data_IF_443230336707
#
_entry.id   IF_443230336707
#
_cell.length_a   1.000
_cell.length_b   1.000
_cell.length_c   1.000
_cell.angle_alpha   90.00
_cell.angle_beta   90.00
_cell.angle_gamma   90.00
#
_symmetry.space_group_name_H-M   'P 1'
#
loop_
_entity.id
_entity.type
_entity.pdbx_description
1 polymer ?
#
# COMPACT_ATOMS: atom_id res chain seq x y z
N UNK A 1 -12.20 -1.42 6.27
CA UNK A 1 -11.86 -2.36 4.88
C UNK A 1 -10.01 -2.53 5.35
N UNK A 2 -9.68 -3.75 5.26
CA UNK A 2 -8.35 -3.62 5.12
C UNK A 2 -8.05 -3.72 3.50
N UNK A 3 -7.07 -3.18 2.88
CA UNK A 3 -6.99 -2.94 1.16
C UNK A 3 -5.26 -2.94 1.15
N UNK A 4 -4.84 -2.99 0.09
CA UNK A 4 -3.87 -2.50 -0.72
C UNK A 4 -2.14 -2.54 0.08
N UNK A 5 -1.36 -2.06 0.30
CA UNK A 5 -0.48 -1.72 1.49
C UNK A 5 -0.80 -1.31 2.74
N UNK A 6 -2.28 -1.40 3.24
CA UNK A 6 -3.16 -0.94 4.41
C UNK A 6 -3.54 -2.09 5.14
N UNK A 7 -3.19 -2.76 5.65
CA UNK A 7 -3.57 -4.45 6.38
C UNK A 7 -3.42 -3.87 8.33
N UNK A 8 -4.43 -5.20 9.01
CA UNK A 8 -3.81 -4.71 10.38
C UNK A 8 -2.65 -4.92 10.21
N UNK A 9 -2.62 -4.32 11.74
CA UNK A 9 -1.12 -4.69 12.47
C UNK A 9 -1.18 -5.36 13.64
N UNK A 10 -0.89 -6.88 13.60
CA UNK A 10 -0.95 -7.65 15.14
C UNK A 10 -0.18 -7.31 15.71
N UNK A 11 -0.55 -7.63 17.10
CA UNK A 11 0.49 -7.94 18.24
C UNK A 11 0.14 -8.75 19.63
N UNK A 12 1.35 -9.07 19.96
CA UNK A 12 1.11 -10.09 21.18
C UNK A 12 0.87 -9.33 22.24
N UNK A 13 0.15 -8.14 22.66
CA UNK A 13 0.22 -7.64 23.94
C UNK A 13 1.82 -7.01 24.26
N UNK A 14 2.55 -6.39 23.10
CA UNK A 14 3.80 -5.81 23.29
C UNK A 14 4.75 -7.03 24.02
N UNK A 15 4.77 -8.13 24.54
CA UNK A 15 5.92 -9.21 24.23
C UNK A 15 6.00 -9.42 22.60
N UNK A 16 7.24 -10.55 22.66
CA UNK A 16 7.85 -10.56 21.21
C UNK A 16 6.83 -11.70 20.40
N UNK A 17 6.72 -11.61 19.01
CA UNK A 17 5.83 -12.45 18.08
C UNK A 17 7.17 -14.14 18.12
N UNK A 18 6.78 -14.74 19.14
CA UNK A 18 7.89 -16.08 18.67
C UNK A 18 7.27 -17.23 17.50
N UNK A 19 8.48 -17.17 17.02
CA UNK A 19 8.26 -17.87 15.78
C UNK A 19 7.07 -17.95 14.69
N UNK A 20 6.99 -16.69 14.45
CA UNK A 20 5.66 -15.97 13.94
C UNK A 20 6.00 -16.40 12.25
N UNK A 21 5.06 -17.08 11.96
CA UNK A 21 4.83 -18.14 10.90
C UNK A 21 3.43 -17.35 10.34
N UNK A 22 2.94 -16.86 8.49
CA UNK A 22 2.07 -16.27 8.27
C UNK A 22 2.31 -17.36 6.88
N UNK A 23 1.07 -18.19 6.72
CA UNK A 23 0.22 -19.20 5.52
C UNK A 23 -0.33 -18.58 4.85
N UNK A 24 0.03 -18.38 3.31
CA UNK A 24 -1.42 -18.52 2.38
C UNK A 24 -2.25 -19.31 1.95
N UNK A 25 -3.53 -20.18 2.14
CA UNK A 25 -4.01 -21.14 1.74
C UNK A 25 -4.37 -20.60 0.30
N UNK A 26 -4.28 -21.14 -0.83
CA UNK A 26 -4.54 -20.58 -2.03
C UNK A 26 -6.17 -21.58 -2.41
N UNK A 27 -7.23 -21.07 -2.04
CA UNK A 27 -8.95 -21.19 -2.15
C UNK A 27 -9.16 -20.91 -3.73
N UNK A 28 -8.35 -20.01 -4.20
CA UNK A 28 -8.81 -20.05 -5.84
C UNK A 28 -7.73 -18.84 -6.51
N UNK A 29 -6.77 -19.45 -7.32
CA UNK A 29 -6.03 -18.74 -8.44
C UNK A 29 -5.55 -16.90 -7.18
N UNK A 30 -4.25 -16.73 -7.25
CA UNK A 30 -4.03 -15.55 -6.93
C UNK A 30 -3.18 -14.94 -8.31
N UNK A 31 -3.87 -14.35 -9.17
CA UNK A 31 -2.90 -13.96 -10.50
C UNK A 31 -3.34 -12.30 -10.76
N UNK A 32 -2.46 -11.55 -11.19
CA UNK A 32 -2.50 -10.30 -12.07
C UNK A 32 -2.64 -10.01 -13.72
N UNK A 33 -3.88 -9.05 -14.05
CA UNK A 33 -4.20 -8.84 -14.95
C UNK A 33 -3.07 -8.49 -15.98
N UNK A 34 -2.02 -8.02 -15.78
CA UNK A 34 -0.97 -7.81 -16.89
C UNK A 34 0.31 -8.71 -17.06
N UNK A 35 0.70 -9.68 -16.03
CA UNK A 35 1.58 -10.78 -16.20
C UNK A 35 2.78 -9.82 -15.29
N UNK A 36 2.36 -8.61 -14.91
CA UNK A 36 3.29 -7.66 -13.86
C UNK A 36 4.09 -8.08 -12.87
N UNK A 37 4.02 -9.20 -12.35
CA UNK A 37 4.11 -9.93 -10.96
C UNK A 37 3.10 -9.24 -9.62
N UNK A 38 3.89 -9.73 -8.91
CA UNK A 38 3.02 -9.18 -7.57
C UNK A 38 4.21 -9.77 -6.34
N UNK A 39 4.07 -9.36 -4.66
CA UNK A 39 4.56 -9.98 -3.63
C UNK A 39 3.88 -9.56 -2.27
N UNK A 40 4.15 -10.87 -1.90
CA UNK A 40 3.55 -11.08 -0.07
C UNK A 40 4.68 -10.94 0.72
N UNK A 41 4.68 -9.44 1.12
CA UNK A 41 5.52 -8.77 1.91
C UNK A 41 4.59 -8.84 3.23
N UNK A 42 5.54 -9.96 4.42
CA UNK A 42 5.33 -9.66 6.23
C UNK A 42 6.24 -8.79 6.19
N UNK A 43 5.46 -7.83 6.83
CA UNK A 43 6.66 -6.69 7.11
C UNK A 43 5.88 -6.69 9.21
N UNK A 44 7.20 -6.93 9.28
CA UNK A 44 7.83 -6.60 11.27
C UNK A 44 8.25 -5.54 11.89
N UNK A 45 8.01 -5.08 12.65
CA UNK A 45 8.38 -4.33 13.52
C UNK A 45 8.81 -4.67 14.54
N UNK A 46 10.07 -3.97 14.90
CA UNK A 46 11.20 -3.63 16.42
C UNK A 46 10.43 -3.75 17.50
N UNK A 47 10.93 -3.35 18.77
CA UNK A 47 11.02 -2.81 19.87
C UNK A 47 11.49 -1.37 19.41
N UNK A 48 10.74 0.04 20.19
CA UNK A 48 11.87 1.00 20.12
C UNK A 48 12.98 1.00 20.56
N UNK A 49 13.95 1.26 19.75
CA UNK A 49 15.33 1.57 20.66
C UNK A 49 16.26 0.33 19.99
N UNK A 50 16.07 -0.54 18.97
CA UNK A 50 16.40 -1.51 18.17
C UNK A 50 17.56 -0.82 17.02
N UNK A 51 18.89 -1.38 17.14
CA UNK A 51 19.41 -0.36 16.38
C UNK A 51 20.15 -1.38 15.88
N UNK A 52 20.78 -1.31 14.56
CA UNK A 52 21.90 -1.84 13.75
C UNK A 52 23.06 -0.93 12.84
N UNK A 53 24.06 -1.43 13.37
CA UNK A 53 25.34 -0.46 13.40
C UNK A 53 24.90 0.41 14.31
N UNK A 54 24.69 1.81 13.03
CA UNK A 54 24.67 3.25 13.96
C UNK A 54 22.99 3.78 13.85
N UNK A 55 22.18 2.68 13.16
CA UNK A 55 20.87 3.26 12.71
C UNK A 55 20.17 2.71 13.18
N UNK A 56 18.74 3.19 13.52
CA UNK A 56 17.98 2.77 14.06
C UNK A 56 16.93 1.93 13.15
N UNK A 57 16.10 0.63 13.82
CA UNK A 57 15.59 -0.40 12.82
C UNK A 57 13.97 0.18 12.92
N UNK A 58 13.06 0.46 12.10
CA UNK A 58 12.35 0.82 12.11
C UNK A 58 11.49 -0.15 11.18
N UNK A 59 11.52 -1.36 10.61
CA UNK A 59 10.81 -2.58 10.45
C UNK A 59 11.93 -3.07 9.23
N UNK A 60 11.49 -4.42 9.33
CA UNK A 60 12.35 -5.96 8.59
C UNK A 60 11.34 -6.05 7.72
N UNK A 61 11.66 -6.28 6.55
CA UNK A 61 10.23 -7.21 5.11
C UNK A 61 10.88 -8.10 5.06
N UNK A 62 10.12 -9.19 5.44
CA UNK A 62 10.19 -10.42 4.63
C UNK A 62 9.42 -10.57 3.09
N UNK A 63 10.09 -11.15 2.00
CA UNK A 63 9.03 -10.72 1.06
C UNK A 63 9.31 -12.13 -0.20
N UNK A 64 8.33 -12.75 -0.24
CA UNK A 64 8.14 -13.06 -1.71
C UNK A 64 7.90 -12.58 -2.73
N UNK A 65 8.63 -12.71 -3.99
CA UNK A 65 8.29 -12.49 -4.84
C UNK A 65 7.87 -13.54 -5.73
N UNK A 66 6.45 -12.96 -6.68
CA UNK A 66 5.87 -13.85 -7.86
C UNK A 66 6.00 -13.31 -9.15
N UNK A 67 6.62 -13.54 -9.89
CA UNK A 67 7.25 -12.95 -11.25
C UNK A 67 8.21 -13.38 -12.21
N UNK A 68 7.65 -13.51 -13.15
CA UNK A 68 8.20 -14.58 -14.28
C UNK A 68 8.29 -15.92 -14.32
N UNK A 69 7.26 -16.29 -13.80
CA UNK A 69 7.04 -17.86 -13.38
C UNK A 69 7.93 -18.03 -12.32
N UNK A 70 8.09 -17.50 -11.62
CA UNK A 70 9.25 -17.67 -10.57
C UNK A 70 8.82 -17.33 -9.13
N UNK A 71 9.08 -18.17 -8.07
CA UNK A 71 9.45 -17.09 -6.70
C UNK A 71 10.61 -17.51 -6.10
N UNK A 72 10.67 -16.01 -5.71
CA UNK A 72 11.90 -15.55 -5.62
C UNK A 72 11.43 -14.86 -3.85
N UNK A 73 13.02 -14.61 -2.83
CA UNK A 73 12.64 -13.95 -2.11
C UNK A 73 13.51 -13.10 -1.60
N UNK A 74 13.39 -11.52 -0.71
CA UNK A 74 13.73 -10.67 -0.29
C UNK A 74 13.85 -10.44 1.38
N UNK A 75 14.92 -9.80 1.97
CA UNK A 75 14.89 -9.77 3.34
C UNK A 75 15.43 -8.16 3.24
N UNK A 76 15.08 -7.34 3.71
CA UNK A 76 15.11 -6.41 3.94
C UNK A 76 14.98 -5.24 5.15
N UNK A 77 15.84 -4.82 6.13
CA UNK A 77 16.51 -3.99 7.64
C UNK A 77 16.04 -2.82 7.15
N UNK A 78 14.87 -2.38 7.44
CA UNK A 78 15.02 -0.54 7.03
C UNK A 78 15.30 0.31 8.32
N UNK A 79 15.85 1.39 8.02
CA UNK A 79 16.31 2.36 9.27
C UNK A 79 15.59 3.95 8.13
N UNK A 80 14.99 3.95 9.27
CA UNK A 80 14.27 5.65 8.44
C UNK A 80 14.91 7.02 9.47
N UNK A 81 15.51 7.99 8.85
CA UNK A 81 16.34 9.31 9.51
C UNK A 81 17.50 10.09 9.33
N UNK A 82 18.47 8.96 8.60
CA UNK A 82 19.37 9.18 7.81
C UNK A 82 20.05 9.08 6.75
N UNK A 83 20.06 10.45 5.85
CA UNK A 83 20.97 9.68 4.59
C UNK A 83 21.91 9.46 4.25
N UNK A 84 22.56 9.71 5.64
CA UNK A 84 23.84 9.62 5.57
C UNK A 84 24.58 8.95 6.51
N UNK A 85 25.82 8.51 6.63
CA UNK A 85 26.62 8.19 7.70
C UNK A 85 26.82 8.86 8.86
N UNK A 86 26.96 8.75 10.00
CA UNK A 86 27.51 9.91 11.17
C UNK A 86 29.42 10.01 10.97
N UNK A 87 29.60 11.15 11.02
CA UNK A 87 30.61 12.01 11.16
C UNK A 87 31.95 11.11 11.55
N UNK A 88 33.06 10.06 10.71
CA UNK A 88 33.74 9.40 11.90
C UNK A 88 33.63 7.90 11.49
N UNK A 89 31.86 7.45 11.43
CA UNK A 89 31.70 6.71 11.25
C UNK A 89 32.37 5.39 9.92
N UNK A 90 32.63 3.85 10.15
CA UNK A 90 33.28 3.19 9.23
C UNK A 90 32.14 2.63 8.96
N UNK A 91 31.13 2.48 7.32
CA UNK A 91 30.50 1.72 7.63
C UNK A 91 30.64 -0.21 6.79
N UNK A 92 29.87 -0.76 7.47
CA UNK A 92 30.41 -2.31 6.75
C UNK A 92 29.72 -2.31 5.34
N UNK A 93 31.18 -2.58 4.14
CA UNK A 93 30.58 -2.46 2.81
C UNK A 93 29.39 -3.08 2.41
N UNK A 94 28.71 -2.43 1.19
CA UNK A 94 27.68 -2.88 0.76
C UNK A 94 25.92 -2.48 2.01
N UNK A 95 26.27 -1.97 2.64
CA UNK A 95 25.19 -1.27 3.65
C UNK A 95 24.79 0.28 3.55
N UNK A 96 23.51 0.99 3.58
CA UNK A 96 23.54 1.95 3.49
C UNK A 96 22.72 2.44 4.78
N UNK A 97 22.61 3.88 4.97
CA UNK A 97 22.24 4.02 6.16
C UNK A 97 20.61 3.85 6.57
N UNK A 98 20.41 3.43 5.70
CA UNK A 98 18.62 3.00 5.44
C UNK A 98 18.53 1.60 5.17
N UNK A 99 19.67 0.47 5.42
CA UNK A 99 19.80 -0.80 5.03
C UNK A 99 20.99 -1.24 5.76
N UNK A 100 20.84 -1.00 7.07
CA UNK A 100 22.62 -1.00 8.15
C UNK A 100 23.16 -2.53 8.53
N UNK A 101 22.07 -3.09 8.06
CA UNK A 101 22.03 -4.49 8.80
C UNK A 101 23.15 -5.58 8.17
N UNK A 102 23.17 -5.70 6.61
CA UNK A 102 23.96 -6.77 6.09
C UNK A 102 24.41 -6.32 4.94
N UNK A 103 25.40 -6.69 4.15
CA UNK A 103 25.62 -6.37 2.64
C UNK A 103 24.72 -7.19 1.80
N UNK A 104 23.86 -6.59 1.03
CA UNK A 104 23.10 -7.35 -0.10
C UNK A 104 21.44 -7.40 0.70
N UNK A 105 21.05 -6.34 1.77
CA UNK A 105 19.91 -6.41 2.21
C UNK A 105 18.61 -5.32 1.24
N UNK A 106 19.30 -5.77 0.21
CA UNK A 106 18.54 -5.10 -1.32
C UNK A 106 18.52 -6.07 -2.77
N UNK A 107 19.05 -7.45 -2.59
CA UNK A 107 19.32 -8.11 -3.69
C UNK A 107 18.13 -9.27 -3.54
N UNK A 108 16.90 -9.10 -4.95
CA UNK A 108 16.41 -10.35 -5.33
C UNK A 108 17.45 -11.38 -5.24
N UNK A 109 16.69 -12.75 -4.52
CA UNK A 109 17.30 -14.10 -4.16
C UNK A 109 17.15 -14.69 -5.39
N UNK A 110 18.40 -15.96 -5.16
CA UNK A 110 17.51 -16.37 -6.56
C UNK A 110 15.87 -17.55 -6.23
N UNK A 111 15.63 -18.22 -7.36
CA UNK A 111 14.28 -18.64 -7.26
C UNK A 111 14.72 -20.13 -6.55
N UNK A 112 13.46 -20.27 -5.78
CA UNK A 112 13.21 -21.45 -4.90
C UNK A 112 11.80 -22.11 -5.40
N UNK A 113 11.24 -21.91 -6.65
CA UNK A 113 10.45 -22.40 -6.88
C UNK A 113 10.14 -22.05 -8.16
N UNK A 114 9.38 -22.57 -9.18
CA UNK A 114 8.83 -22.35 -10.86
C UNK A 114 7.45 -22.39 -10.42
N UNK A 115 6.45 -21.74 -11.79
CA UNK A 115 5.47 -21.41 -11.22
C UNK A 115 5.17 -21.32 -12.85
N UNK A 116 4.00 -21.38 -12.89
CA UNK A 116 3.32 -20.68 -14.53
C UNK A 116 2.55 -19.62 -13.75
N UNK A 117 3.77 -18.95 -14.74
CA UNK A 117 3.47 -17.19 -14.77
C UNK A 117 3.10 -16.68 -13.28
N UNK A 118 2.67 -15.59 -12.91
CA UNK A 118 2.85 -14.70 -12.27
C UNK A 118 1.86 -15.39 -11.42
N UNK A 119 1.03 -16.75 -11.44
CA UNK A 119 0.04 -17.14 -10.72
C UNK A 119 0.57 -18.08 -9.78
N UNK A 120 -0.38 -17.92 -8.15
CA UNK A 120 -0.34 -18.84 -7.45
C UNK A 120 -1.47 -20.02 -7.53
N UNK A 121 -1.77 -21.11 -8.26
CA UNK A 121 -3.00 -21.80 -8.58
C UNK A 121 -3.07 -22.11 -7.04
N UNK A 122 -5.18 -22.29 -7.59
CA UNK A 122 -5.75 -22.84 -6.43
C UNK A 122 -5.17 -23.64 -5.76
N UNK A 123 -5.11 -24.29 -5.00
CA UNK A 123 -4.64 -25.48 -3.53
C UNK A 123 -3.23 -25.12 -3.62
N UNK A 124 -2.41 -24.63 -4.35
CA UNK A 124 -1.07 -24.31 -3.49
C UNK A 124 -1.23 -23.64 -1.91
N UNK A 125 0.02 -23.87 -1.76
CA UNK A 125 0.26 -23.08 0.06
C UNK A 125 1.63 -22.37 -0.13
N UNK A 126 1.67 -20.64 0.09
CA UNK A 126 2.81 -20.16 0.27
C UNK A 126 2.96 -19.33 1.77
N UNK A 127 4.13 -19.60 2.14
CA UNK A 127 4.21 -19.42 3.54
C UNK A 127 5.52 -18.72 3.94
N UNK A 128 5.80 -18.16 4.72
CA UNK A 128 7.21 -17.17 5.27
C UNK A 128 6.76 -17.27 6.82
N UNK A 129 7.66 -18.35 7.44
CA UNK A 129 8.22 -18.44 9.01
C UNK A 129 9.47 -18.33 9.00
N UNK A 130 9.61 -17.79 10.49
CA UNK A 130 10.62 -16.67 11.41
C UNK A 130 11.07 -17.94 12.44
N UNK A 131 12.39 -17.83 12.31
CA UNK A 131 12.45 -19.01 14.05
C UNK A 131 13.78 -17.61 14.64
N UNK A 132 12.89 -18.15 16.17
CA UNK A 132 13.07 -16.67 17.26
C UNK A 132 14.36 -17.25 18.02
N UNK A 133 15.39 -16.74 18.69
CA UNK A 133 15.95 -17.58 19.62
C UNK A 133 15.08 -16.99 21.08
N UNK A 134 15.75 -17.24 22.29
CA UNK A 134 15.27 -16.96 23.37
C UNK A 134 14.68 -15.77 23.67
N UNK A 135 15.30 -14.64 22.78
CA UNK A 135 15.54 -13.31 23.28
C UNK A 135 13.94 -12.68 22.20
N UNK A 136 13.42 -13.44 21.74
CA UNK A 136 12.69 -13.74 20.45
C UNK A 136 13.38 -12.68 19.41
N UNK A 137 14.88 -12.97 19.26
CA UNK A 137 15.51 -12.52 18.21
C UNK A 137 15.37 -12.94 16.90
N UNK A 138 15.00 -13.00 15.77
CA UNK A 138 14.86 -13.76 14.53
C UNK A 138 16.07 -14.20 13.78
N UNK A 139 16.12 -15.21 13.72
CA UNK A 139 17.81 -16.12 13.49
C UNK A 139 17.46 -16.42 12.11
N UNK A 140 15.97 -16.52 11.78
CA UNK A 140 16.45 -17.58 10.27
C UNK A 140 14.85 -17.04 9.99
N UNK A 141 15.36 -17.04 8.08
CA UNK A 141 14.02 -16.92 7.92
C UNK A 141 13.72 -17.92 6.97
N UNK A 142 12.31 -19.13 6.52
CA UNK A 142 12.21 -20.43 5.67
C UNK A 142 11.02 -19.46 5.14
N UNK A 143 11.10 -19.89 3.71
CA UNK A 143 10.04 -19.39 2.49
C UNK A 143 10.11 -20.70 2.09
N UNK A 144 8.33 -21.37 1.93
CA UNK A 144 7.70 -22.33 1.79
C UNK A 144 6.61 -22.16 0.27
N UNK A 145 6.93 -22.91 -0.55
CA UNK A 145 5.84 -22.34 -1.56
C UNK A 145 5.02 -24.22 -1.87
N UNK A 146 4.13 -24.81 -1.25
CA UNK A 146 3.43 -25.90 -1.68
C UNK A 146 2.26 -26.21 -2.99
N UNK A 147 2.98 -27.02 -3.83
CA UNK A 147 2.17 -26.55 -5.38
C UNK A 147 1.07 -27.36 -5.24
N UNK A 148 -0.35 -27.50 -6.09
CA UNK A 148 -1.26 -28.19 -6.23
C UNK A 148 -1.09 -29.94 -6.07
N UNK A 149 -0.10 -30.44 -6.23
CA UNK A 149 0.49 -31.81 -6.46
C UNK A 149 0.73 -31.98 -4.84
N UNK A 150 1.23 -31.46 -3.86
CA UNK A 150 1.45 -31.48 -2.53
C UNK A 150 3.55 -31.52 -2.68
N UNK A 151 3.94 -31.56 -3.90
CA UNK A 151 5.02 -31.02 -3.56
C UNK A 151 5.84 -29.54 -3.30
N UNK A 152 6.88 -30.13 -2.12
CA UNK A 152 7.35 -28.82 -1.54
C UNK A 152 8.55 -28.33 -1.55
N UNK A 153 8.29 -26.50 -2.07
CA UNK A 153 9.57 -26.34 -2.33
C UNK A 153 10.01 -25.26 -1.18
N UNK A 154 11.26 -24.75 -0.96
CA UNK A 154 11.70 -24.21 -0.08
C UNK A 154 12.82 -23.80 0.24
N UNK A 155 13.40 -22.57 0.86
CA UNK A 155 14.94 -21.89 1.10
C UNK A 155 14.58 -21.78 2.26
N UNK A 156 15.77 -21.61 3.47
CA UNK A 156 16.20 -20.95 4.32
C UNK A 156 17.21 -19.90 3.81
N UNK A 157 17.22 -18.99 5.55
CA UNK A 157 18.17 -17.95 5.45
C UNK A 157 18.17 -17.87 6.61
N UNK A 158 19.64 -17.80 6.91
CA UNK A 158 20.24 -17.43 8.66
C UNK A 158 20.27 -16.15 8.35
N UNK A 159 19.78 -15.42 9.65
CA UNK A 159 20.07 -13.83 9.34
C UNK A 159 21.34 -13.66 10.12
N UNK A 160 21.96 -12.68 9.46
CA UNK A 160 23.27 -12.35 10.43
C UNK A 160 22.91 -11.29 11.23
N UNK A 161 21.87 -10.42 11.24
CA UNK A 161 21.42 -9.10 12.16
C UNK A 161 20.40 -10.33 12.95
N UNK A 162 19.84 -10.02 14.51
CA UNK A 162 18.83 -10.81 15.02
C UNK A 162 18.52 -9.51 16.06
N UNK A 163 17.11 -9.23 15.33
CA UNK A 163 16.19 -8.38 16.04
C UNK A 163 14.78 -8.64 16.26
N UNK A 164 14.28 -8.73 17.45
CA UNK A 164 12.70 -9.10 17.61
C UNK A 164 12.18 -8.41 17.01
N UNK A 165 10.50 -9.09 17.27
CA UNK A 165 9.66 -8.82 16.40
C UNK A 165 8.63 -8.08 17.38
N UNK A 166 7.52 -7.00 17.74
CA UNK A 166 6.53 -6.99 18.70
C UNK A 166 5.47 -6.80 17.65
N UNK A 167 5.47 -6.25 16.09
CA UNK A 167 4.39 -6.18 15.81
C UNK A 167 4.28 -6.94 14.24
N UNK A 168 3.54 -7.31 13.79
CA UNK A 168 3.44 -7.24 11.82
C UNK A 168 2.26 -6.76 11.45
N UNK A 169 2.37 -6.68 9.95
CA UNK A 169 1.62 -6.47 9.01
C UNK A 169 1.83 -7.62 8.25
N UNK A 170 0.81 -7.74 6.82
CA UNK A 170 1.07 -8.22 5.62
C UNK A 170 0.19 -7.63 4.57
N UNK A 171 1.28 -7.46 3.54
CA UNK A 171 0.57 -6.70 2.17
C UNK A 171 0.85 -7.43 1.04
N UNK A 172 0.19 -7.94 -0.01
CA UNK A 172 0.02 -8.37 -0.96
C UNK A 172 -0.26 -7.11 -2.08
N UNK A 173 1.16 -6.99 -2.55
CA UNK A 173 1.30 -5.30 -3.59
C UNK A 173 2.13 -5.75 -4.79
N UNK A 174 2.58 -4.93 -5.14
CA UNK A 174 3.25 -5.12 -6.38
C UNK A 174 4.67 -5.57 -6.26
N UNK A 175 5.18 -6.19 -7.51
CA UNK A 175 6.75 -6.76 -6.72
C UNK A 175 8.32 -5.85 -6.69
N UNK A 176 7.78 -4.95 -5.61
CA UNK A 176 8.90 -3.96 -5.49
C UNK A 176 8.85 -2.46 -6.05
N UNK A 177 9.93 -1.48 -5.92
CA UNK A 177 10.12 -0.27 -6.40
C UNK A 177 9.09 0.64 -6.69
N UNK A 178 7.66 0.54 -5.33
CA UNK A 178 6.84 1.62 -5.78
C UNK A 178 6.01 0.99 -6.42
N UNK A 179 5.76 -0.27 -6.99
CA UNK A 179 4.80 -0.19 -8.46
C UNK A 179 3.20 -1.26 -7.62
N UNK A 180 2.71 -0.86 -8.52
CA UNK A 180 1.36 -1.45 -8.19
C UNK A 180 1.17 -2.92 -9.13
N UNK A 181 0.27 -4.26 -8.43
CA UNK A 181 -0.17 -4.62 -8.94
C UNK A 181 -1.90 -5.09 -9.10
N UNK A 182 -2.37 -5.18 -10.49
CA UNK A 182 -3.97 -5.41 -10.27
C UNK A 182 -4.12 -6.41 -10.55
N UNK A 183 -4.20 -7.32 -9.39
CA UNK A 183 -5.51 -8.79 -9.34
C UNK A 183 -6.31 -8.48 -9.76
N UNK A 184 -6.32 -10.35 -10.87
CA UNK A 184 -8.23 -10.24 -11.42
C UNK A 184 -8.58 -10.75 -10.48
N UNK A 185 -9.87 -10.61 -10.67
CA UNK A 185 -11.38 -11.44 -10.03
C UNK A 185 -10.93 -12.95 -10.37
N UNK A 186 -12.11 -13.19 -8.92
CA UNK A 186 -12.07 -14.68 -8.85
C UNK A 186 -13.80 -14.85 -9.05
N UNK A 187 -14.29 -16.06 -8.87
CA UNK A 187 -15.27 -17.24 -8.85
C UNK A 187 -15.92 -16.83 -7.76
N UNK A 188 -15.16 -17.07 -6.42
CA UNK A 188 -15.49 -17.02 -5.08
C UNK A 188 -15.82 -15.37 -4.30
N UNK A 189 -16.08 -15.96 -3.20
CA UNK A 189 -15.46 -13.80 -2.45
C UNK A 189 -14.25 -14.33 -1.67
N UNK A 190 -13.50 -15.13 -2.18
CA UNK A 190 -12.32 -15.22 -1.05
C UNK A 190 -10.88 -16.11 -2.67
N UNK A 191 -10.03 -15.30 -2.15
CA UNK A 191 -8.58 -16.09 -2.73
C UNK A 191 -8.03 -16.77 -2.39
N UNK A 192 -7.79 -16.92 -0.93
CA UNK A 192 -7.04 -17.52 -0.09
C UNK A 192 -7.69 -17.23 1.78
N UNK A 193 -7.09 -17.97 2.10
CA UNK A 193 -7.04 -17.85 3.74
C UNK A 193 -5.98 -17.96 4.50
N UNK A 194 -5.51 -16.27 4.72
CA UNK A 194 -4.13 -16.01 5.69
C UNK A 194 -4.17 -16.60 6.98
N UNK A 195 -3.57 -17.54 7.63
CA UNK A 195 -2.89 -17.80 9.10
C UNK A 195 -2.21 -17.59 9.75
N UNK A 196 -1.65 -16.16 10.71
CA UNK A 196 -0.63 -16.35 11.43
C UNK A 196 -0.86 -16.47 12.77
N UNK A 197 0.60 -17.27 12.78
CA UNK A 197 0.71 -18.20 13.82
C UNK A 197 2.43 -17.79 14.44
N UNK A 198 1.96 -17.74 16.08
CA UNK A 198 2.95 -17.88 16.85
C UNK A 198 3.17 -18.77 17.93
N UNK A 199 4.44 -19.12 18.28
CA UNK A 199 4.70 -20.54 19.07
C UNK A 199 3.91 -20.09 20.81
N UNK A 200 4.35 -18.94 20.92
CA UNK A 200 3.59 -18.25 22.41
C UNK A 200 2.75 -17.15 22.52
N UNK A 201 1.71 -17.09 23.64
CA UNK A 201 1.13 -15.60 23.73
C UNK A 201 0.22 -15.80 22.54
N UNK A 202 -0.94 -14.73 22.33
CA UNK A 202 -1.82 -14.16 21.38
C UNK A 202 -1.88 -13.08 21.14
N UNK A 203 -1.77 -13.69 19.35
CA UNK A 203 -1.94 -12.63 18.55
C UNK A 203 -3.49 -12.16 18.80
N UNK A 204 -3.41 -10.16 18.89
CA UNK A 204 -4.98 -9.56 18.71
C UNK A 204 -4.33 -8.45 17.71
N UNK A 205 -5.22 -7.78 16.98
CA UNK A 205 -5.42 -6.88 16.29
C UNK A 205 -5.04 -5.28 17.48
N UNK A 206 -3.95 -4.82 17.19
CA UNK A 206 -3.90 -3.36 17.12
C UNK A 206 -5.03 -2.52 17.05
N UNK A 207 -5.58 -1.64 18.36
CA UNK A 207 -6.27 -1.41 18.39
C UNK A 207 -5.65 0.73 17.98
N UNK A 208 -5.85 1.37 16.87
CA UNK A 208 -4.88 2.35 15.90
C UNK A 208 -4.06 1.91 15.27
N UNK A 209 -3.53 2.87 14.68
CA UNK A 209 -2.74 2.94 13.74
C UNK A 209 -0.77 2.29 14.28
N UNK A 210 0.51 2.22 13.66
CA UNK A 210 1.19 2.11 14.05
C UNK A 210 1.77 2.46 14.87
N UNK A 211 2.84 2.08 16.36
CA UNK A 211 2.72 2.59 17.17
C UNK A 211 1.60 2.95 18.35
N UNK A 212 0.61 2.49 18.19
CA UNK A 212 -0.84 2.90 18.88
C UNK A 212 -0.58 2.38 20.37
N UNK A 213 -0.20 0.56 19.92
CA UNK A 213 -0.40 0.44 21.56
C UNK A 213 1.40 -0.20 21.88
N UNK A 214 2.05 -0.39 20.77
CA UNK A 214 4.00 -0.86 21.30
C UNK A 214 4.89 -0.37 21.44
N UNK A 215 4.73 1.32 20.67
CA UNK A 215 5.53 2.04 19.78
C UNK A 215 6.26 2.21 19.05
N UNK A 216 5.82 1.18 18.24
CA UNK A 216 6.86 0.68 16.97
C UNK A 216 6.48 1.79 16.01
N UNK A 217 7.65 2.01 15.21
CA UNK A 217 7.96 3.21 14.21
C UNK A 217 6.97 2.40 12.87
N UNK A 218 5.85 2.40 12.60
CA UNK A 218 5.37 2.24 11.32
C UNK A 218 5.94 2.72 10.26
N UNK A 219 6.02 1.53 9.09
CA UNK A 219 6.62 2.47 7.75
C UNK A 219 5.40 1.31 6.95
N UNK A 220 5.37 2.36 5.11
CA UNK A 220 4.11 1.43 4.81
C UNK A 220 4.79 1.44 3.17
N UNK A 221 4.83 0.45 2.83
CA UNK A 221 5.54 -0.51 2.08
C UNK A 221 4.88 0.43 0.86
N UNK A 222 6.10 1.11 -0.42
CA UNK A 222 5.50 1.75 -1.19
C UNK A 222 4.21 1.46 -2.77
N UNK A 223 4.52 -0.25 -2.80
CA UNK A 223 4.33 -1.11 -3.22
C UNK A 223 2.60 -0.86 -3.05
N UNK A 224 1.44 -1.25 -4.32
CA UNK A 224 0.14 -1.44 -3.83
C UNK A 224 -0.28 -1.89 -4.77
N UNK A 225 -1.45 -2.32 -4.42
CA UNK A 225 -2.49 -2.98 -5.27
C UNK A 225 -4.19 -2.74 -5.20
N UNK A 226 -4.98 -3.81 -5.83
CA UNK A 226 -6.57 -3.77 -5.82
C UNK A 226 -6.64 -4.60 -4.90
N UNK A 227 -5.91 -5.76 -4.19
CA UNK A 227 -6.35 -6.74 -3.14
C UNK A 227 -6.96 -5.84 -1.99
N UNK A 228 -8.06 -6.81 -1.40
CA UNK A 228 -8.61 -6.30 0.08
C UNK A 228 -8.50 -7.76 1.03
N UNK A 229 -8.81 -7.68 2.31
CA UNK A 229 -8.91 -8.57 3.27
C UNK A 229 -9.96 -8.17 3.98
N UNK A 230 -10.50 -9.53 4.54
CA UNK A 230 -11.24 -9.62 5.41
C UNK A 230 -11.12 -8.87 6.86
N UNK A 231 -11.47 -8.58 7.95
CA UNK A 231 -11.57 -8.22 9.24
C UNK A 231 -10.48 -9.70 9.66
N UNK A 232 -9.31 -9.13 10.56
CA UNK A 232 -8.56 -10.36 11.34
C UNK A 232 -9.89 -11.05 12.05
N UNK A 233 -10.16 -12.24 11.79
CA UNK A 233 -11.14 -13.54 12.63
C UNK A 233 -10.50 -14.32 13.84
N UNK A 234 -11.47 -14.32 14.69
CA UNK A 234 -10.41 -15.59 15.96
C UNK A 234 -10.87 -14.73 16.81
N UNK A 235 -10.79 -15.48 18.57
CA UNK A 235 -10.88 -14.68 19.58
C UNK A 235 -9.15 -14.78 19.58
N UNK A 236 -8.19 -13.81 20.18
CA UNK A 236 -6.70 -13.78 20.52
C UNK A 236 -6.54 -15.23 21.19
N UNK A 237 -5.40 -15.49 20.44
CA UNK A 237 -4.96 -16.82 20.42
C UNK A 237 -3.77 -16.85 19.88
N UNK A 238 -2.76 -18.10 19.44
CA UNK A 238 -1.79 -18.72 19.15
C UNK A 238 -2.16 -18.28 17.55
N UNK A 239 -3.03 -18.57 16.83
CA UNK A 239 -3.52 -18.80 15.77
C UNK A 239 -4.90 -18.03 15.30
N UNK A 240 -4.92 -16.65 14.24
CA UNK A 240 -5.48 -15.85 14.11
C UNK A 240 -5.91 -15.96 11.99
N UNK A 241 -6.91 -15.45 11.89
CA UNK A 241 -7.08 -15.89 10.34
C UNK A 241 -7.78 -14.48 9.45
N UNK A 242 -7.72 -14.24 8.18
CA UNK A 242 -7.81 -13.44 7.57
C UNK A 242 -8.06 -13.50 6.33
N UNK A 243 -9.33 -13.39 5.39
CA UNK A 243 -9.70 -13.52 4.44
C UNK A 243 -9.06 -12.81 3.18
N UNK A 244 -8.06 -13.18 2.70
CA UNK A 244 -7.87 -12.82 1.32
C UNK A 244 -9.43 -12.62 0.43
N UNK A 245 -9.99 -11.31 0.05
CA UNK A 245 -10.68 -11.48 -0.21
C UNK A 245 -10.92 -11.15 -1.71
N UNK A 246 -11.40 -11.23 -2.47
CA UNK A 246 -11.91 -10.19 -4.22
C UNK A 246 -11.37 -8.95 -4.21
N UNK A 247 -9.93 -8.93 -5.05
CA UNK A 247 -9.32 -7.52 -5.04
C UNK A 247 -11.03 -6.74 -5.76
N UNK A 248 -11.45 -5.56 -5.22
CA UNK A 248 -12.29 -4.93 -5.33
C UNK A 248 -11.86 -4.35 -6.80
N UNK A 249 -12.57 -4.49 -7.55
CA UNK A 249 -12.65 -3.80 -9.02
C UNK A 249 -12.94 -2.03 -8.54
N UNK A 250 -11.97 -1.25 -8.18
CA UNK A 250 -12.09 -0.17 -7.60
C UNK A 250 -10.59 0.67 -7.94
N UNK A 251 -10.51 0.90 -9.23
CA UNK A 251 -10.32 1.81 -9.83
C UNK A 251 -11.21 2.68 -9.57
N UNK A 252 -11.69 4.07 -8.81
CA UNK A 252 -12.53 4.35 -9.31
C UNK A 252 -13.00 5.18 -10.85
N UNK A 253 -12.26 4.37 -11.69
CA UNK A 253 -12.64 4.63 -13.23
C UNK A 253 -13.70 2.72 -13.29
N UNK A 254 -14.04 1.85 -12.57
CA UNK A 254 -15.13 0.91 -12.31
C UNK A 254 -16.29 1.74 -12.56
N UNK A 255 -16.37 2.46 -11.23
CA UNK A 255 -17.60 2.94 -10.99
C UNK A 255 -18.44 3.71 -11.83
N UNK A 256 -16.95 3.79 -12.90
CA UNK A 256 -17.75 4.54 -14.25
C UNK A 256 -17.26 3.86 -15.45
N UNK A 257 -16.83 3.06 -15.45
CA UNK A 257 -16.22 1.90 -16.36
C UNK A 257 -17.19 2.23 -17.78
N UNK A 258 -18.51 1.76 -17.82
CA UNK A 258 -19.27 2.11 -18.47
C UNK A 258 -20.08 3.40 -18.89
N UNK A 259 -18.98 4.39 -18.38
CA UNK A 259 -19.07 5.71 -18.50
C UNK A 259 -17.49 6.51 -18.99
N UNK A 260 -16.52 5.93 -19.19
CA UNK A 260 -15.20 6.58 -19.56
C UNK A 260 -15.01 7.42 -19.87
N UNK A 261 -16.23 8.19 -20.99
CA UNK A 261 -16.65 9.25 -21.42
C UNK A 261 -16.56 10.17 -20.59
N UNK A 262 -17.40 9.77 -19.62
CA UNK A 262 -17.85 11.26 -18.41
C UNK A 262 -16.77 10.96 -17.65
N UNK A 263 -15.70 10.02 -17.70
CA UNK A 263 -14.42 10.36 -16.21
C UNK A 263 -13.61 11.70 -16.88
N UNK A 264 -13.47 11.89 -17.95
CA UNK A 264 -12.41 12.47 -18.93
C UNK A 264 -12.29 14.17 -17.82
N UNK A 265 -13.51 14.41 -18.01
CA UNK A 265 -13.84 16.20 -16.75
C UNK A 265 -13.37 15.77 -16.05
N UNK A 266 -13.81 14.69 -15.54
CA UNK A 266 -13.20 14.65 -13.45
C UNK A 266 -11.49 14.40 -13.61
N UNK A 267 -11.17 13.73 -14.08
CA UNK A 267 -9.97 13.31 -14.55
C UNK A 267 -9.32 14.47 -14.95
N UNK A 268 -9.60 15.47 -15.64
CA UNK A 268 -9.06 16.66 -16.05
C UNK A 268 -9.23 18.12 -14.92
N UNK A 269 -10.18 18.35 -13.92
CA UNK A 269 -10.67 18.88 -13.02
C UNK A 269 -9.72 18.23 -11.56
N UNK A 270 -9.77 16.47 -11.38
CA UNK A 270 -8.51 16.53 -10.38
C UNK A 270 -7.28 17.20 -10.96
N UNK A 271 -6.64 16.87 -11.80
CA UNK A 271 -5.25 16.73 -12.35
C UNK A 271 -4.89 18.76 -12.80
N UNK A 272 -5.62 18.78 -13.00
CA UNK A 272 -5.41 20.59 -13.41
C UNK A 272 -6.03 21.37 -12.10
N UNK A 273 -7.26 21.11 -11.34
CA UNK A 273 -7.75 21.91 -10.66
C UNK A 273 -7.63 21.36 -9.04
N UNK A 274 -7.69 20.31 -8.29
CA UNK A 274 -7.35 19.58 -7.38
C UNK A 274 -5.95 19.15 -6.95
N UNK A 275 -5.05 18.61 -7.52
CA UNK A 275 -4.05 18.17 -7.95
C UNK A 275 -2.99 19.56 -7.14
N UNK A 276 -2.86 20.55 -7.38
CA UNK A 276 -2.29 21.79 -7.14
C UNK A 276 -2.06 22.23 -6.48
N UNK A 277 -3.31 21.98 -5.04
CA UNK A 277 -3.29 22.50 -4.25
C UNK A 277 -3.23 21.58 -2.74
N UNK A 278 -2.33 21.25 -1.70
CA UNK A 278 -2.22 21.23 -0.87
C UNK A 278 -3.76 20.02 0.17
N UNK A 279 -4.92 20.82 0.29
CA UNK A 279 -6.20 20.52 0.62
C UNK A 279 -6.52 19.47 -0.48
N UNK A 280 -6.88 19.47 -1.50
CA UNK A 280 -6.67 19.05 -2.64
C UNK A 280 -5.62 17.50 -3.16
N UNK A 281 -4.28 17.56 -2.64
CA UNK A 281 -3.26 16.63 -3.15
C UNK A 281 -3.99 15.70 -1.59
N UNK A 282 -4.17 16.09 -0.09
CA UNK A 282 -4.69 15.42 1.01
C UNK A 282 -6.13 14.55 0.57
N UNK A 283 -7.09 15.13 -0.85
CA UNK A 283 -8.30 14.63 -0.87
C UNK A 283 -8.05 13.29 -1.56
N UNK A 284 -6.89 13.82 -2.89
CA UNK A 284 -6.16 12.47 -3.31
C UNK A 284 -5.55 10.90 -2.62
N UNK A 285 -4.24 11.86 -1.71
CA UNK A 285 -4.41 10.64 -0.92
C UNK A 285 -5.20 9.93 -0.22
N UNK A 286 -6.33 10.62 0.02
CA UNK A 286 -7.62 10.24 0.96
C UNK A 286 -8.27 8.97 0.01
N UNK A 287 -8.88 9.67 -0.73
CA UNK A 287 -9.43 9.08 -1.95
C UNK A 287 -8.60 7.58 -2.33
N UNK A 288 -7.47 7.25 -2.39
CA UNK A 288 -6.72 6.24 -2.91
C UNK A 288 -6.31 5.70 -1.56
N UNK A 289 -6.13 6.27 -0.58
CA UNK A 289 -5.96 5.40 0.58
C UNK A 289 -7.16 4.46 0.87
N UNK A 290 -8.58 5.34 0.79
CA UNK A 290 -9.20 4.14 1.27
C UNK A 290 -10.84 3.94 0.19
N UNK A 291 -9.85 4.09 -1.35
CA UNK A 291 -10.91 3.72 -2.09
C UNK A 291 -11.83 2.65 -2.13
N UNK A 292 -11.18 1.62 -1.05
CA UNK A 292 -11.96 -0.01 -1.36
C UNK A 292 -13.08 0.36 0.28
N UNK A 293 -12.99 0.81 1.16
CA UNK A 293 -13.87 1.79 1.96
C UNK A 293 -14.70 2.86 1.15
N UNK A 294 -14.89 3.48 0.29
CA UNK A 294 -15.80 4.26 0.12
C UNK A 294 -15.97 3.33 -1.23
N UNK A 295 -15.58 2.78 -2.09
CA UNK A 295 -16.35 1.85 -3.15
C UNK A 295 -17.59 0.83 -2.43
N UNK A 296 -17.44 0.17 -1.08
CA UNK A 296 -18.17 -0.30 0.06
C UNK A 296 -19.54 0.66 -0.22
N UNK A 297 -18.98 1.68 0.34
CA UNK A 297 -20.17 2.96 0.66
C UNK A 297 -20.92 3.59 -0.72
N UNK A 298 -20.47 2.72 -1.45
CA UNK A 298 -21.14 2.99 -2.94
C UNK A 298 -21.44 2.42 -3.53
N UNK A 299 -21.07 1.09 -3.33
CA UNK A 299 -21.89 -0.29 -3.81
C UNK A 299 -22.66 -1.39 -2.84
N UNK A 300 -23.34 -0.36 -1.45
CA UNK A 300 -24.21 -1.26 -0.74
C UNK A 300 -25.46 -0.96 -1.49
N UNK A 301 -26.28 -1.27 -0.81
CA UNK A 301 -27.62 -1.61 -1.78
C UNK A 301 -28.64 -0.49 -1.68
N UNK A 302 -28.01 0.82 -1.64
CA UNK A 302 -28.46 2.22 -1.90
C UNK A 302 -28.13 2.80 -3.10
N UNK A 303 -29.04 2.19 -4.33
CA UNK A 303 -28.81 2.68 -5.28
C UNK A 303 -29.06 4.05 -5.16
N UNK A 304 -29.39 4.76 -4.63
CA UNK A 304 -30.45 6.05 -4.35
C UNK A 304 -28.93 6.82 -3.58
N UNK A 305 -28.44 6.23 -2.95
CA UNK A 305 -27.13 7.38 -2.38
C UNK A 305 -26.01 7.34 -3.27
N UNK A 306 -25.65 6.23 -4.03
CA UNK A 306 -25.36 6.03 -5.48
C UNK A 306 -24.98 7.08 -6.27
N UNK A 307 -26.56 7.41 -6.87
CA UNK A 307 -26.77 8.24 -8.06
C UNK A 307 -26.53 9.44 -7.50
N UNK A 308 -27.12 9.57 -6.21
CA UNK A 308 -27.10 11.38 -5.34
C UNK A 308 -25.51 11.90 -5.35
N UNK A 309 -24.52 11.09 -5.05
CA UNK A 309 -23.13 11.54 -4.66
C UNK A 309 -22.75 11.77 -6.04
N UNK A 310 -23.13 10.64 -7.48
CA UNK A 310 -22.26 10.50 -8.80
C UNK A 310 -23.20 12.20 -8.66
N UNK A 311 -24.24 12.54 -9.01
CA UNK A 311 -24.76 14.15 -9.04
C UNK A 311 -24.35 14.94 -9.02
N UNK A 312 -23.54 14.67 -7.53
CA UNK A 312 -23.01 15.90 -6.92
C UNK A 312 -21.93 16.26 -7.74
N UNK A 313 -21.08 15.18 -7.69
CA UNK A 313 -19.60 15.23 -8.30
C UNK A 313 -19.59 15.52 -9.50
N UNK A 314 -20.68 15.15 -10.64
CA UNK A 314 -20.63 15.48 -11.49
C UNK A 314 -21.32 17.56 -12.31
N UNK A 315 -22.15 17.62 -11.20
CA UNK A 315 -22.40 19.41 -11.01
C UNK A 315 -20.97 19.98 -10.74
N UNK A 316 -20.20 19.54 -9.59
CA UNK A 316 -19.30 20.09 -9.23
C UNK A 316 -17.83 19.86 -10.41
N UNK A 317 -17.82 19.13 -11.28
CA UNK A 317 -17.36 19.06 -12.24
C UNK A 317 -17.49 20.51 -13.57
N UNK A 318 -18.78 20.59 -13.44
CA UNK A 318 -19.33 21.25 -14.68
C UNK A 318 -18.81 22.40 -14.16
N UNK A 319 -19.12 22.86 -12.50
CA UNK A 319 -18.71 24.79 -12.07
C UNK A 319 -17.35 24.55 -12.42
N UNK A 320 -16.84 23.33 -11.95
CA UNK A 320 -14.89 23.73 -11.93
C UNK A 320 -14.48 23.82 -13.40
N UNK A 321 -15.15 23.10 -14.46
CA UNK A 321 -15.02 23.69 -15.47
C UNK A 321 -15.29 24.71 -16.51
N UNK A 322 -16.68 24.97 -15.91
CA UNK A 322 -16.51 26.35 -16.35
C UNK A 322 -16.20 27.77 -15.40
N UNK A 323 -15.27 27.36 -14.34
CA UNK A 323 -14.88 28.52 -13.60
C UNK A 323 -15.68 29.00 -12.85
N UNK A 324 -17.22 28.55 -12.38
CA UNK A 324 -18.56 29.03 -11.68
C UNK A 324 -18.12 28.76 -10.16
N UNK A 325 -18.63 29.67 -9.28
CA UNK A 325 -18.55 29.33 -7.61
C UNK A 325 -19.24 28.01 -7.76
N UNK A 326 -19.28 27.35 -7.49
CA UNK A 326 -19.63 25.83 -6.01
C UNK A 326 -21.16 26.20 -5.86
N UNK A 327 -22.19 25.98 -6.18
CA UNK A 327 -23.37 26.11 -5.52
C UNK A 327 -23.79 25.73 -4.21
N UNK A 328 -23.89 26.58 -2.84
CA UNK A 328 -24.09 26.19 -1.83
C UNK A 328 -25.15 25.34 -1.29
N UNK A 329 -25.92 25.02 -2.58
CA UNK A 329 -27.11 23.97 -2.43
C UNK A 329 -26.42 22.47 -2.25
N UNK A 330 -25.36 22.20 -3.47
CA UNK A 330 -24.59 21.21 -3.15
C UNK A 330 -23.50 20.99 -2.47
N UNK A 331 -23.35 22.36 -2.04
CA UNK A 331 -22.37 21.83 -0.57
C UNK A 331 -22.72 21.18 0.76
N UNK A 332 -23.97 21.93 0.46
CA UNK A 332 -24.80 21.47 1.76
C UNK A 332 -25.82 19.47 1.45
N UNK A 333 -26.20 19.20 0.46
CA UNK A 333 -26.66 18.40 -0.31
C UNK A 333 -24.82 17.35 0.01
N UNK A 334 -23.95 17.66 -0.45
CA UNK A 334 -22.60 16.58 0.19
C UNK A 334 -22.26 16.70 1.57
N UNK A 335 -22.23 17.35 2.05
CA UNK A 335 -22.60 17.72 3.53
C UNK A 335 -23.39 16.66 4.23
N UNK A 336 -24.82 16.66 3.83
CA UNK A 336 -25.74 15.56 4.32
C UNK A 336 -25.52 14.26 3.83
N UNK A 337 -24.66 14.39 2.21
CA UNK A 337 -24.41 12.38 2.43
C UNK A 337 -23.30 12.03 2.78
N UNK A 338 -22.58 13.21 3.12
CA UNK A 338 -21.10 12.80 3.67
C UNK A 338 -21.59 12.34 5.74
N UNK A 339 -22.55 13.33 6.31
CA UNK A 339 -22.93 12.62 7.11
C UNK A 339 -23.77 12.03 7.70
N UNK A 340 -24.72 11.06 6.52
CA UNK A 340 -25.61 10.18 6.33
C UNK A 340 -24.74 8.55 6.64
N UNK A 341 -23.48 8.85 5.76
CA UNK A 341 -22.88 7.77 5.91
C UNK A 341 -21.49 7.74 6.85
N UNK A 342 -21.74 8.56 7.54
CA UNK A 342 -20.30 9.22 8.70
C UNK A 342 -20.66 7.64 9.36
N UNK A 343 -21.45 7.25 9.64
CA UNK A 343 -21.20 5.85 11.08
C UNK A 343 -20.96 4.42 9.82
N UNK A 344 -21.15 5.04 8.79
CA UNK A 344 -20.61 3.64 8.07
C UNK A 344 -19.30 3.80 8.03
N UNK A 345 -18.98 4.64 8.00
CA UNK A 345 -17.37 4.74 7.82
C UNK A 345 -16.78 4.01 8.84
N UNK A 346 -15.31 3.44 8.21
CA UNK A 346 -14.54 2.16 9.38
C UNK A 346 -13.80 3.55 9.95
N UNK A 347 -13.38 3.39 11.59
CA UNK A 347 -12.92 4.08 12.53
C UNK A 347 -11.35 4.85 12.05
N UNK A 348 -10.83 4.29 11.04
CA UNK A 348 -9.60 4.90 10.54
C UNK A 348 -9.88 6.15 9.82
N UNK A 349 -11.44 6.29 9.03
CA UNK A 349 -11.42 7.74 8.08
C UNK A 349 -12.36 8.24 9.12
N UNK A 350 -12.24 8.11 10.59
CA UNK A 350 -12.92 9.07 11.38
C UNK A 350 -12.59 10.53 11.31
N UNK A 351 -11.27 10.09 11.22
CA UNK A 351 -10.41 11.67 10.80
C UNK A 351 -10.57 12.58 9.96
N UNK A 352 -11.22 11.70 8.72
CA UNK A 352 -11.10 12.25 7.35
C UNK A 352 -12.62 13.18 7.38
N UNK A 353 -13.38 12.70 8.49
CA UNK A 353 -15.15 13.75 8.39
C UNK A 353 -14.57 14.99 8.26
N UNK A 354 -13.78 15.53 9.51
CA UNK A 354 -13.83 16.90 9.90
C UNK A 354 -12.91 17.43 8.51
N UNK A 355 -11.80 16.99 7.89
CA UNK A 355 -11.49 18.00 7.09
C UNK A 355 -12.29 17.33 5.78
N UNK A 356 -13.05 16.30 5.08
CA UNK A 356 -13.91 16.39 4.41
C UNK A 356 -14.76 17.47 4.28
N UNK A 357 -15.27 18.04 5.69
CA UNK A 357 -16.59 18.76 6.47
C UNK A 357 -15.61 20.35 5.59
N UNK A 358 -14.68 20.75 6.32
CA UNK A 358 -13.58 21.58 5.89
C UNK A 358 -13.47 21.64 4.50
N UNK A 359 -12.97 21.27 3.62
CA UNK A 359 -12.91 21.17 2.15
C UNK A 359 -14.42 21.43 1.26
N UNK A 360 -16.09 21.12 2.02
CA UNK A 360 -16.78 21.48 1.32
C UNK A 360 -17.11 22.85 1.90
N UNK A 361 -17.14 22.55 2.95
CA UNK A 361 -17.31 24.43 3.50
C UNK A 361 -16.06 25.05 2.79
N UNK A 362 -15.20 24.82 2.41
CA UNK A 362 -14.30 26.03 1.73
C UNK A 362 -14.60 26.29 0.70
N UNK A 363 -15.43 25.43 -0.37
CA UNK A 363 -16.42 25.58 -1.72
C UNK A 363 -17.57 26.11 -1.74
N UNK A 364 -18.25 26.55 -0.46
CA UNK A 364 -19.15 26.87 -0.94
C UNK A 364 -19.19 28.64 -1.21
N UNK A 365 -19.90 28.66 -2.45
CA UNK A 365 -19.99 29.69 -2.85
C UNK A 365 -18.84 30.19 -3.63
N UNK A 366 -17.87 29.70 -3.79
CA UNK A 366 -16.59 29.74 -4.41
C UNK A 366 -16.37 28.93 -5.75
N UNK A 367 -15.21 29.25 -6.35
CA UNK A 367 -14.32 28.27 -7.20
C UNK A 367 -14.07 27.32 -6.58
N UNK A 368 -13.96 25.95 -7.29
CA UNK A 368 -13.18 24.98 -6.83
C UNK A 368 -11.66 25.35 -6.50
N UNK A 369 -11.02 26.16 -7.20
CA UNK A 369 -9.45 26.40 -7.11
C UNK A 369 -9.54 27.73 -5.94
N UNK A 370 -10.07 28.66 -5.82
CA UNK A 370 -10.22 29.12 -4.64
C UNK A 370 -10.94 28.94 -3.25
N UNK A 371 -11.63 27.85 -3.17
CA UNK A 371 -12.40 26.89 -2.24
C UNK A 371 -10.96 26.25 -1.31
N UNK A 372 -10.38 25.04 -2.29
CA UNK A 372 -9.16 24.25 -1.94
C UNK A 372 -7.93 25.27 -1.40
N UNK A 373 -7.74 26.58 -2.18
CA UNK A 373 -6.73 27.25 -1.65
C UNK A 373 -7.07 27.69 0.01
N UNK A 374 -8.39 28.04 0.13
CA UNK A 374 -9.17 28.26 1.55
C UNK A 374 -8.68 27.23 2.03
N UNK A 375 -9.12 26.27 2.02
CA UNK A 375 -8.63 24.54 2.40
C UNK A 375 -7.22 24.29 2.83
N UNK A 376 -6.21 24.89 1.66
CA UNK A 376 -4.83 24.33 2.63
C UNK A 376 -4.65 25.25 2.86
N UNK A 377 -5.43 26.43 4.26
CA UNK A 377 -4.95 26.69 5.35
C UNK A 377 -4.42 26.19 6.31
N UNK A 378 -5.66 25.43 6.77
CA UNK A 378 -5.65 23.68 8.10
C UNK A 378 -5.29 22.80 7.10
N UNK A 379 -5.99 22.38 5.64
CA UNK A 379 -5.59 20.84 5.35
C UNK A 379 -4.33 21.08 4.70
N UNK A 380 -3.43 19.84 4.75
CA UNK A 380 -1.56 19.69 3.98
C UNK A 380 -1.99 18.20 4.15
N UNK A 381 -1.28 18.08 3.12
CA UNK A 381 -0.81 16.34 3.13
C UNK A 381 -0.10 15.77 3.91
N UNK A 382 -0.83 14.65 3.87
CA UNK A 382 -0.05 13.67 4.88
C UNK A 382 1.83 13.23 4.71
N UNK A 383 1.48 13.27 3.41
CA UNK A 383 2.92 12.98 2.68
C UNK A 383 3.44 14.39 1.73
N UNK A 384 4.28 15.22 2.79
CA UNK A 384 4.59 16.16 1.93
C UNK A 384 5.57 16.00 0.67
N UNK A 385 5.96 15.90 -0.33
CA UNK A 385 6.64 15.64 -1.48
C UNK A 385 8.24 16.22 -0.86
N UNK A 386 8.71 15.90 -0.01
CA UNK A 386 10.17 16.14 0.24
C UNK A 386 10.72 17.63 -0.58
N UNK A 387 10.68 18.58 -0.04
CA UNK A 387 11.08 20.08 -0.88
C UNK A 387 12.37 19.57 -1.54
N UNK A 388 12.44 19.54 -2.49
CA UNK A 388 13.79 19.03 -2.76
C UNK A 388 14.66 21.08 -3.03
N UNK A 389 15.50 20.86 -2.80
CA UNK A 389 16.28 22.13 -2.55
C UNK A 389 15.83 23.69 -3.28
N UNK A 390 15.36 24.55 -3.40
CA UNK A 390 14.45 25.91 -4.07
C UNK A 390 15.25 25.81 -5.05
N UNK A 391 14.49 26.18 -6.40
CA UNK A 391 14.84 27.55 -7.28
C UNK A 391 15.91 27.57 -7.53
N UNK A 392 16.10 27.76 -8.87
CA UNK A 392 17.28 27.72 -10.01
C UNK A 392 17.32 27.25 -11.07
N UNK A 393 17.24 25.58 -11.16
CA UNK A 393 17.65 25.08 -12.32
C UNK A 393 16.87 24.09 -12.75
N UNK A 394 15.43 24.11 -12.93
CA UNK A 394 14.41 23.37 -12.66
C UNK A 394 14.29 23.03 -14.57
N UNK A 395 14.13 23.71 -15.28
CA UNK A 395 13.45 24.16 -16.92
C UNK A 395 14.75 23.16 -17.63
N UNK A 396 15.97 22.83 -17.30
CA UNK A 396 16.90 22.57 -18.19
C UNK A 396 16.94 20.70 -18.37
N UNK A 397 16.46 20.11 -16.87
CA UNK A 397 16.50 18.70 -16.91
C UNK A 397 15.61 17.91 -17.99
N UNK A 398 14.25 18.21 -18.00
CA UNK A 398 13.14 17.96 -18.23
C UNK A 398 13.31 18.10 -19.57
N UNK A 399 13.78 19.22 -20.27
CA UNK A 399 14.18 19.34 -21.42
C UNK A 399 15.33 18.46 -22.20
N UNK A 400 16.42 18.15 -21.30
CA UNK A 400 17.47 17.29 -21.71
C UNK A 400 16.98 15.55 -21.73
N UNK A 401 16.07 15.37 -20.59
CA UNK A 401 15.30 14.34 -20.76
C UNK A 401 14.42 14.16 -21.82
N UNK A 402 13.61 15.10 -22.49
CA UNK A 402 12.89 14.83 -23.72
C UNK A 402 13.90 14.67 -24.90
N UNK A 403 14.92 15.46 -25.04
CA UNK A 403 15.92 15.42 -26.07
C UNK A 403 17.01 14.15 -26.11
N UNK A 404 16.91 13.23 -24.87
CA UNK A 404 17.46 12.07 -24.91
C UNK A 404 16.58 11.21 -25.41
N UNK A 405 15.19 11.29 -25.11
CA UNK A 405 14.16 9.97 -25.03
C UNK A 405 13.84 10.16 -27.20
N UNK A 406 13.96 11.75 -27.41
CA UNK A 406 13.68 11.29 -28.93
C UNK A 406 15.18 11.02 -29.91
N UNK A 407 16.29 10.84 -28.77
CA UNK A 407 17.54 10.65 -29.39
C UNK A 407 17.40 9.24 -29.65
N UNK A 408 16.81 8.24 -28.16
CA UNK A 408 16.91 6.90 -28.44
C UNK A 408 16.05 6.39 -29.39
N UNK A 409 14.44 7.03 -29.23
CA UNK A 409 13.53 6.73 -30.73
C UNK A 409 13.90 6.51 -31.32
N UNK A 410 15.01 7.80 -32.38
CA UNK A 410 15.57 7.89 -33.35
C UNK A 410 16.70 6.59 -33.96
N UNK A 411 17.73 6.10 -32.18
CA UNK A 411 18.45 5.46 -32.74
C UNK A 411 17.48 3.92 -32.63
N UNK A 412 16.71 4.24 -32.23
CA UNK A 412 15.76 2.41 -31.99
C UNK A 412 15.16 2.33 -33.33
N UNK A 413 14.96 3.12 -33.86
CA UNK A 413 14.36 3.46 -35.59
C UNK A 413 15.11 3.29 -36.60
N UNK A 414 16.76 3.07 -36.44
CA UNK A 414 18.00 3.04 -37.10
C UNK A 414 17.79 1.74 -37.00
N UNK A 415 18.52 1.11 -35.78
CA UNK A 415 18.37 -0.17 -35.77
C UNK A 415 17.25 -1.59 -36.33
N UNK A 416 16.24 -0.57 -36.24
CA UNK A 416 14.73 -1.36 -36.63
C UNK A 416 14.63 -1.68 -38.01
N UNK A 417 14.99 -0.52 -39.02
CA UNK A 417 15.36 -0.39 -40.29
C UNK A 417 16.26 -0.69 -40.99
N UNK A 418 17.59 -1.75 -39.70
CA UNK A 418 19.00 -1.92 -41.02
C UNK A 418 18.69 -3.53 -40.49
N UNK A 419 17.68 -4.15 -40.02
CA UNK A 419 17.72 -5.77 -40.51
C UNK A 419 16.11 -6.08 -40.85
#
# INVERSE_FOLDING_TARGET
>A
MYASNNNAFLINNCEYLENLSVLLEVTEDVATTDNGGWSFQLNCYPPPGEYCQTSNVNWMQYIVYVMDGQLRYEIQYWAIGASTWPTGYTPVQGTSPWLPCWPNDYYLSGSFASIDGDTLPRQSQLQIALTTNRYGGVTKATFTYTDPDGAVHSTENDLPAVHPIDACTLNLVGPGGGTGSNFTQGLLNSRGIIYYTISSGQLAVQSGGAGAACGEVGGWTAETSNMTYSDISGAPGSTVTQILQQPVDCSLNDLFANNAEKLEPLRRVRDQQVAPHPAGQWLVELLDKHAADLSVLLTARDSGFRERVRGLLERAARSAEAGEPIEPAAVDEGLKALREKAIDLPASMAPARAALETVLESVRGRTLQDGLREASRTIRPTSQPKRGPCAGCGQCRCQELEERVVALEAAVARLTSAG
#
